data_IF_900467059703
#
_entry.id   IF_900467059703
#
_cell.length_a   1.000
_cell.length_b   1.000
_cell.length_c   1.000
_cell.angle_alpha   90.00
_cell.angle_beta   90.00
_cell.angle_gamma   90.00
#
_symmetry.space_group_name_H-M   'P 1'
#
loop_
_entity.id
_entity.type
_entity.pdbx_description
1 polymer ?
#
# COMPACT_ATOMS: atom_id res chain seq x y z
N UNK A 1 10.48 34.26 -13.42
CA UNK A 1 9.51 34.00 -12.65
C UNK A 1 9.48 32.82 -13.15
N UNK A 2 10.48 31.58 -13.35
CA UNK A 2 9.35 30.06 -13.37
C UNK A 2 8.87 29.41 -12.45
N UNK A 3 7.62 29.00 -13.62
CA UNK A 3 6.49 28.69 -12.89
C UNK A 3 6.82 27.13 -12.02
N UNK A 4 7.32 27.00 -10.78
CA UNK A 4 7.19 25.70 -10.31
C UNK A 4 5.52 25.07 -10.11
N UNK A 5 5.18 25.00 -11.48
CA UNK A 5 4.04 24.45 -11.65
C UNK A 5 4.49 22.76 -11.13
N UNK A 6 4.43 22.62 -9.47
CA UNK A 6 4.05 21.53 -9.13
C UNK A 6 2.94 21.61 -8.94
N UNK A 7 2.97 19.85 -10.01
CA UNK A 7 1.41 20.13 -10.44
C UNK A 7 0.23 19.64 -9.71
N UNK A 8 -0.53 20.56 -9.15
CA UNK A 8 -1.87 20.14 -8.45
C UNK A 8 -2.51 18.91 -9.27
N UNK A 9 -2.49 19.24 -10.35
CA UNK A 9 -3.11 18.04 -11.44
C UNK A 9 -2.71 16.71 -10.65
N UNK A 10 -1.69 16.31 -10.40
CA UNK A 10 -1.01 15.00 -10.28
C UNK A 10 -1.16 14.64 -9.07
N UNK A 11 -1.72 15.68 -7.81
CA UNK A 11 -1.89 14.89 -6.62
C UNK A 11 -3.23 14.94 -6.32
N UNK A 12 -4.20 16.12 -7.05
CA UNK A 12 -5.57 15.46 -7.53
C UNK A 12 -6.03 14.11 -7.89
N UNK A 13 -5.17 13.60 -8.76
CA UNK A 13 -5.10 12.63 -9.50
C UNK A 13 -5.00 11.94 -8.74
N UNK A 14 -4.04 11.52 -7.84
CA UNK A 14 -3.22 10.60 -7.00
C UNK A 14 -4.84 10.90 -5.97
N UNK A 15 -5.01 11.16 -5.29
CA UNK A 15 -6.14 11.59 -4.43
C UNK A 15 -7.49 10.75 -4.71
N UNK A 16 -8.00 11.19 -5.76
CA UNK A 16 -9.06 10.52 -6.77
C UNK A 16 -8.49 9.32 -7.08
N UNK A 17 -7.52 8.60 -7.02
CA UNK A 17 -7.06 6.96 -7.51
C UNK A 17 -7.14 6.56 -6.33
N UNK A 18 -6.87 7.34 -4.77
CA UNK A 18 -6.73 6.60 -4.04
C UNK A 18 -8.23 6.59 -3.00
N UNK A 19 -9.03 7.51 -3.18
CA UNK A 19 -10.43 7.49 -2.70
C UNK A 19 -11.20 6.36 -3.40
N UNK A 20 -10.63 6.33 -4.40
CA UNK A 20 -11.75 5.03 -5.62
C UNK A 20 -10.73 3.94 -5.07
N UNK A 21 -10.10 3.52 -4.92
CA UNK A 21 -9.22 2.27 -4.27
C UNK A 21 -9.70 2.17 -2.60
N UNK A 22 -10.32 3.46 -2.04
CA UNK A 22 -10.41 3.10 -1.03
C UNK A 22 -12.28 2.90 -0.73
N UNK A 23 -12.96 3.22 -1.53
CA UNK A 23 -14.80 3.12 -1.66
C UNK A 23 -14.70 1.95 -2.66
N UNK A 24 -13.90 1.20 -2.99
CA UNK A 24 -14.19 -0.69 -3.16
C UNK A 24 -13.86 -1.47 -1.86
N UNK A 25 -13.64 -1.62 -1.50
CA UNK A 25 -13.26 -2.30 -0.29
C UNK A 25 -14.38 -2.14 0.78
N UNK A 26 -14.88 -0.99 1.27
CA UNK A 26 -15.59 -0.65 1.67
C UNK A 26 -17.41 -0.23 1.52
N UNK A 27 -17.26 -0.82 -0.05
CA UNK A 27 -18.42 -1.58 -0.74
C UNK A 27 -18.75 -2.57 -0.63
N UNK A 28 -17.68 -3.38 -0.87
CA UNK A 28 -17.01 -5.09 -0.50
C UNK A 28 -18.26 -5.36 0.85
N UNK A 29 -17.63 -4.32 1.74
CA UNK A 29 -17.52 -4.76 3.50
C UNK A 29 -19.15 -4.12 3.30
N UNK A 30 -19.48 -3.75 3.05
CA UNK A 30 -20.81 -2.99 3.21
C UNK A 30 -22.38 -3.50 2.71
N UNK A 31 -22.18 -4.46 1.46
CA UNK A 31 -22.68 -4.75 1.27
C UNK A 31 -23.03 -6.53 1.05
N UNK A 32 -21.81 -6.99 2.40
CA UNK A 32 -21.94 -8.21 3.05
C UNK A 32 -22.57 -9.49 2.45
N UNK A 33 -22.73 -9.19 0.57
CA UNK A 33 -22.61 -10.70 -0.11
C UNK A 33 -21.40 -11.48 -0.88
N UNK A 34 -20.64 -11.07 -0.41
CA UNK A 34 -19.29 -11.86 -0.64
C UNK A 34 -19.19 -12.88 0.53
N UNK A 35 -18.59 -13.65 -0.44
CA UNK A 35 -17.49 -14.51 1.10
C UNK A 35 -16.40 -14.16 1.28
N UNK A 36 -16.34 -14.72 2.96
CA UNK A 36 -14.87 -14.16 3.84
C UNK A 36 -13.34 -14.39 2.58
N UNK A 37 -13.29 -15.34 1.88
CA UNK A 37 -12.29 -15.66 1.38
C UNK A 37 -12.38 -14.27 -0.11
N UNK A 38 -13.51 -14.45 -0.28
CA UNK A 38 -13.06 -13.37 -1.97
C UNK A 38 -12.92 -11.71 -1.40
N UNK A 39 -13.65 -11.46 -0.02
CA UNK A 39 -13.64 -10.63 0.65
C UNK A 39 -12.30 -9.72 0.91
N UNK A 40 -11.52 -10.62 1.96
CA UNK A 40 -10.09 -11.12 2.36
C UNK A 40 -9.05 -10.42 1.20
N UNK A 41 -9.18 -10.90 0.30
CA UNK A 41 -8.68 -11.24 -1.29
C UNK A 41 -8.94 -9.42 -1.88
N UNK A 42 -10.40 -9.28 -1.07
CA UNK A 42 -10.21 -7.99 -2.34
C UNK A 42 -9.52 -6.95 -1.47
N UNK A 43 -9.68 -6.61 -0.37
CA UNK A 43 -9.46 -5.92 0.74
C UNK A 43 -7.44 -6.03 0.50
N UNK A 44 -6.96 -6.88 0.66
CA UNK A 44 -5.46 -6.82 0.82
C UNK A 44 -4.81 -6.46 -0.57
N UNK A 45 -5.62 -6.84 -1.74
CA UNK A 45 -5.20 -6.21 -3.03
C UNK A 45 -5.38 -5.13 -3.32
N UNK A 46 -6.37 -4.51 -2.72
CA UNK A 46 -6.53 -2.68 -2.54
C UNK A 46 -5.69 -2.28 -2.17
N UNK A 47 -5.06 -2.59 -0.83
CA UNK A 47 -4.37 -2.26 0.06
C UNK A 47 -2.73 -2.21 -0.71
N UNK A 48 -2.46 -3.53 -1.07
CA UNK A 48 -1.49 -3.33 -1.92
C UNK A 48 -1.06 -2.15 -2.77
N UNK A 49 -1.72 -2.28 -3.46
CA UNK A 49 -1.97 -1.06 -4.65
C UNK A 49 -2.02 0.39 -4.25
N UNK A 50 -2.88 0.70 -2.99
CA UNK A 50 -3.12 1.63 -2.29
C UNK A 50 -1.56 2.25 -1.96
N UNK A 51 -0.68 1.43 -1.42
CA UNK A 51 0.85 1.63 -1.02
C UNK A 51 1.67 2.30 -2.46
N UNK A 52 1.51 1.75 -3.34
CA UNK A 52 1.67 2.06 -4.31
C UNK A 52 1.50 3.17 -5.17
N UNK A 53 0.17 3.43 -5.24
CA UNK A 53 -0.69 5.26 -5.48
C UNK A 53 0.23 6.07 -4.07
N UNK A 54 -0.16 6.18 -3.50
CA UNK A 54 0.74 6.76 -2.32
C UNK A 54 2.36 6.73 -2.39
N UNK A 55 3.21 5.77 -2.62
CA UNK A 55 4.75 5.89 -2.86
C UNK A 55 4.83 7.00 -4.72
N UNK A 56 3.72 6.75 -5.09
CA UNK A 56 3.63 7.12 -6.72
C UNK A 56 3.13 8.59 -6.70
N UNK A 57 2.52 9.13 -6.62
CA UNK A 57 1.96 10.09 -6.55
C UNK A 57 1.78 11.28 -5.20
N UNK A 58 2.07 10.74 -3.78
CA UNK A 58 2.40 11.34 -2.84
C UNK A 58 3.87 11.79 -2.26
N UNK A 59 4.45 10.79 -2.93
CA UNK A 59 6.09 10.63 -2.47
C UNK A 59 6.89 10.70 -3.48
N UNK A 60 6.08 11.12 -4.59
CA UNK A 60 6.40 11.25 -5.85
C UNK A 60 7.91 10.86 -6.17
N UNK A 61 8.01 9.47 -6.35
CA UNK A 61 8.78 8.63 -6.46
C UNK A 61 8.99 8.26 -7.82
N UNK A 62 9.61 8.60 -8.93
CA UNK A 62 9.48 8.63 -10.13
C UNK A 62 10.94 7.83 -10.55
N UNK A 63 10.86 6.54 -11.35
CA UNK A 63 12.31 5.26 -11.72
C UNK A 63 13.08 6.39 -12.42
N UNK A 64 12.21 7.22 -13.06
CA UNK A 64 13.25 7.71 -13.94
C UNK A 64 14.07 9.50 -13.74
N UNK A 65 13.61 9.74 -12.51
CA UNK A 65 14.15 10.83 -11.92
C UNK A 65 14.70 11.29 -10.36
N UNK A 66 14.34 9.89 -9.32
CA UNK A 66 14.70 9.22 -8.13
C UNK A 66 16.39 8.55 -8.29
N UNK A 67 16.80 9.34 -7.51
CA UNK A 67 18.38 8.26 -7.46
C UNK A 67 18.18 6.88 -6.92
N UNK A 68 19.01 6.01 -7.90
CA UNK A 68 18.79 4.90 -7.56
C UNK A 68 19.16 4.67 -5.84
N UNK A 69 19.59 5.16 -5.11
CA UNK A 69 20.25 4.91 -4.14
C UNK A 69 19.01 5.77 -3.04
N UNK A 70 17.74 6.18 -3.20
CA UNK A 70 16.94 6.29 -2.74
C UNK A 70 15.91 4.85 -3.07
N UNK A 71 15.93 4.54 -4.40
CA UNK A 71 15.06 3.54 -5.17
C UNK A 71 15.57 2.21 -4.19
N UNK A 72 16.36 1.62 -3.84
CA UNK A 72 17.53 0.78 -2.83
C UNK A 72 17.18 1.05 -1.79
N UNK A 73 17.33 1.55 -0.97
CA UNK A 73 16.71 2.10 0.56
C UNK A 73 15.47 1.78 0.97
N UNK A 74 14.40 2.01 -0.10
CA UNK A 74 13.01 2.09 -0.63
C UNK A 74 13.09 0.56 -0.26
N UNK A 75 13.57 -0.43 -0.97
CA UNK A 75 12.90 -1.52 -1.52
C UNK A 75 13.71 -2.46 -0.52
N UNK A 76 15.04 -2.05 0.38
CA UNK A 76 15.53 -2.18 1.80
C UNK A 76 14.73 -2.29 2.72
N UNK A 77 14.05 -1.16 3.01
CA UNK A 77 12.85 -0.76 3.97
C UNK A 77 11.87 -1.94 3.59
N UNK A 78 11.13 -2.33 2.78
CA UNK A 78 10.21 -2.85 2.57
C UNK A 78 10.29 -4.22 2.46
N UNK A 79 11.69 -4.72 2.40
CA UNK A 79 12.26 -6.03 2.19
C UNK A 79 11.77 -6.47 4.25
N UNK A 80 12.82 -5.23 5.22
CA UNK A 80 12.54 -5.48 6.68
C UNK A 80 10.94 -5.61 7.05
N UNK A 81 10.63 -4.28 6.55
CA UNK A 81 9.03 -4.69 6.94
C UNK A 81 8.18 -5.71 7.03
N UNK A 82 8.44 -6.68 5.52
CA UNK A 82 8.01 -7.86 5.17
C UNK A 82 8.36 -9.37 6.24
N UNK A 83 10.08 -9.03 6.59
CA UNK A 83 10.64 -9.74 7.24
C UNK A 83 10.27 -9.63 8.57
N UNK A 84 9.73 -8.68 9.38
CA UNK A 84 9.57 -8.07 10.34
C UNK A 84 8.22 -8.56 10.99
N UNK A 85 7.04 -7.87 10.26
CA UNK A 85 5.58 -8.48 10.45
C UNK A 85 5.36 -9.52 10.19
N UNK A 86 6.19 -10.22 9.11
CA UNK A 86 5.85 -11.43 8.56
C UNK A 86 6.78 -12.39 9.51
N UNK A 87 7.92 -12.57 10.37
CA UNK A 87 8.43 -13.35 11.34
C UNK A 87 7.59 -12.88 12.20
N UNK A 88 7.28 -11.94 13.14
CA UNK A 88 6.59 -11.76 14.55
C UNK A 88 4.77 -12.40 13.87
N UNK A 89 4.11 -12.35 12.96
CA UNK A 89 3.30 -13.13 12.79
C UNK A 89 3.08 -14.28 13.11
N UNK A 90 4.93 -15.01 12.24
CA UNK A 90 4.83 -16.64 12.28
C UNK A 90 5.30 -17.00 13.84
N UNK A 91 6.31 -16.20 14.51
CA UNK A 91 6.49 -16.60 16.15
C UNK A 91 5.36 -16.78 16.62
N UNK A 92 4.47 -15.52 16.77
CA UNK A 92 3.68 -15.75 18.17
C UNK A 92 2.36 -16.88 17.26
N UNK A 93 2.20 -17.10 16.29
CA UNK A 93 1.95 -17.98 16.03
C UNK A 93 2.23 -19.59 16.17
N UNK A 94 3.41 -20.34 16.30
CA UNK A 94 3.90 -20.88 16.90
C UNK A 94 3.60 -20.87 18.03
N UNK A 95 4.26 -19.98 18.60
CA UNK A 95 4.35 -19.46 20.60
C UNK A 95 3.02 -19.85 21.25
N UNK A 96 1.96 -19.39 20.16
CA UNK A 96 0.34 -19.55 20.58
C UNK A 96 -0.08 -21.57 20.84
N UNK A 97 0.96 -21.84 19.84
CA UNK A 97 -0.02 -23.68 19.55
C UNK A 97 1.06 -23.97 20.38
N UNK A 98 2.32 -23.63 20.93
CA UNK A 98 2.74 -24.70 22.04
C UNK A 98 2.78 -23.92 23.62
N UNK A 99 1.77 -22.82 23.75
CA UNK A 99 1.53 -22.41 24.97
C UNK A 99 0.19 -22.52 25.27
N UNK A 100 -0.48 -23.26 24.53
CA UNK A 100 -1.98 -23.65 24.83
C UNK A 100 -1.83 -25.07 24.61
#
# INVERSE_FOLDING_TARGET
METHQHSLKDYLTGLLLAAALTLIPFWVVWTGGWSTRAMFTTITACALVQVLVHLRYFLNISVARTGKDYLSALLFSGVLIILMVGGTIWILFDLNFRMM
#
